data_IF_639086012678
#
_entry.id   IF_639086012678
#
_cell.length_a   1.000
_cell.length_b   1.000
_cell.length_c   1.000
_cell.angle_alpha   90.00
_cell.angle_beta   90.00
_cell.angle_gamma   90.00
#
_symmetry.space_group_name_H-M   'P 1'
#
loop_
_entity.id
_entity.type
_entity.pdbx_description
1 polymer ?
#
# COMPACT_ATOMS: atom_id res chain seq x y z
N UNK A 1 8.07 39.58 25.32
CA UNK A 1 7.53 38.05 24.99
C UNK A 1 6.82 38.14 24.03
N UNK A 2 7.18 37.32 23.06
CA UNK A 2 5.96 36.76 21.41
C UNK A 2 6.21 35.78 21.88
N UNK A 3 4.31 35.78 21.92
CA UNK A 3 3.76 33.86 21.89
C UNK A 3 3.46 33.48 21.05
N UNK A 4 4.84 32.47 20.80
CA UNK A 4 5.05 31.72 19.81
C UNK A 4 3.35 30.38 19.73
N UNK A 5 2.52 31.26 19.20
CA UNK A 5 1.39 30.30 19.21
C UNK A 5 1.62 29.96 17.61
N UNK A 6 2.19 28.34 18.02
CA UNK A 6 1.79 27.48 16.12
C UNK A 6 0.52 27.86 16.13
N UNK A 7 0.02 28.90 15.11
CA UNK A 7 -0.86 28.92 14.45
C UNK A 7 -0.71 28.09 13.53
N UNK A 8 -1.44 27.24 13.32
CA UNK A 8 -1.65 25.93 12.40
C UNK A 8 -2.11 26.05 11.54
N UNK A 9 -2.32 26.73 10.13
CA UNK A 9 -2.75 27.27 9.58
C UNK A 9 -3.17 26.37 8.04
N UNK A 10 -4.49 25.94 8.01
CA UNK A 10 -4.61 25.54 6.80
C UNK A 10 -4.10 25.59 5.27
N UNK A 11 -3.43 26.33 5.52
CA UNK A 11 -1.91 26.21 3.94
C UNK A 11 -0.61 25.50 4.32
N UNK A 12 -0.43 25.83 5.98
CA UNK A 12 0.63 24.53 6.49
C UNK A 12 0.08 23.39 6.14
N UNK A 13 -1.42 23.23 6.17
CA UNK A 13 -1.91 22.00 6.60
C UNK A 13 -1.44 20.86 4.83
N UNK A 14 -2.06 21.92 4.08
CA UNK A 14 -1.79 21.26 2.81
C UNK A 14 -0.42 21.09 2.06
N UNK A 15 0.52 22.14 2.53
CA UNK A 15 1.66 22.13 2.42
C UNK A 15 2.52 20.68 2.95
N UNK A 16 2.36 20.36 4.36
CA UNK A 16 2.45 19.00 4.70
C UNK A 16 1.62 17.59 4.20
N UNK A 17 0.65 17.92 3.27
CA UNK A 17 0.37 17.01 2.59
C UNK A 17 0.81 16.66 1.57
N UNK A 18 0.88 17.85 0.84
CA UNK A 18 1.95 17.65 -0.75
C UNK A 18 2.97 17.56 -0.60
N UNK A 19 3.62 18.46 0.22
CA UNK A 19 5.19 18.38 0.35
C UNK A 19 5.89 16.98 0.20
N UNK A 20 5.51 15.98 0.73
CA UNK A 20 5.74 14.46 0.73
C UNK A 20 5.87 13.74 -1.07
N UNK A 21 4.46 14.19 -1.14
CA UNK A 21 4.22 13.61 -2.90
C UNK A 21 5.00 14.57 -3.45
N UNK A 22 5.34 15.67 -3.76
CA UNK A 22 6.14 16.64 -4.51
C UNK A 22 7.35 15.97 -4.30
N UNK A 23 8.09 15.66 -3.37
CA UNK A 23 9.45 15.30 -2.95
C UNK A 23 9.83 13.92 -3.65
N UNK A 24 9.02 12.96 -3.41
CA UNK A 24 9.08 11.69 -4.17
C UNK A 24 8.40 11.98 -5.64
N UNK A 25 7.82 13.01 -5.91
CA UNK A 25 7.75 13.21 -7.90
C UNK A 25 9.54 13.96 -7.85
N UNK A 26 9.78 14.45 -7.51
CA UNK A 26 11.03 15.31 -8.02
C UNK A 26 12.26 14.67 -7.73
N UNK A 27 12.43 13.42 -6.64
CA UNK A 27 13.09 12.29 -6.72
C UNK A 27 13.22 11.62 -8.02
N UNK A 28 11.86 11.32 -8.21
CA UNK A 28 11.81 10.34 -9.65
C UNK A 28 12.13 10.92 -10.98
N UNK A 29 12.22 12.23 -10.86
CA UNK A 29 12.81 13.14 -11.76
C UNK A 29 14.28 13.12 -11.88
N UNK A 30 14.81 13.30 -10.94
CA UNK A 30 15.97 13.28 -11.02
C UNK A 30 16.67 11.77 -11.01
N UNK A 31 16.31 10.87 -10.89
CA UNK A 31 16.83 8.99 -11.22
C UNK A 31 16.29 8.95 -12.39
N UNK A 32 16.28 10.25 -13.26
CA UNK A 32 16.12 9.89 -14.79
C UNK A 32 14.27 9.28 -15.00
N UNK A 33 13.78 9.62 -14.57
CA UNK A 33 12.16 9.77 -15.03
C UNK A 33 11.52 10.59 -15.71
N UNK A 34 10.63 10.46 -16.42
CA UNK A 34 10.62 11.34 -17.64
C UNK A 34 9.12 12.05 -17.44
N UNK A 35 8.75 13.16 -17.82
CA UNK A 35 7.09 13.69 -17.79
C UNK A 35 6.24 13.56 -19.25
N UNK A 36 6.12 12.38 -18.73
CA UNK A 36 4.95 11.53 -19.86
C UNK A 36 4.82 10.08 -20.01
N UNK A 37 5.54 9.27 -19.21
CA UNK A 37 5.47 8.51 -19.13
C UNK A 37 4.38 7.35 -18.19
N UNK A 38 3.24 8.03 -18.51
CA UNK A 38 1.93 7.75 -17.14
C UNK A 38 1.26 7.15 -18.45
N UNK A 39 1.10 7.06 -19.48
CA UNK A 39 0.65 5.80 -20.91
C UNK A 39 0.38 4.77 -20.69
N UNK A 40 1.59 4.13 -19.99
CA UNK A 40 1.69 2.79 -19.38
C UNK A 40 1.55 2.52 -18.06
N UNK A 41 1.34 3.54 -17.33
CA UNK A 41 1.04 3.26 -15.74
C UNK A 41 -0.11 2.85 -15.65
N UNK A 42 -1.47 2.88 -16.35
CA UNK A 42 -2.89 2.13 -16.28
C UNK A 42 -2.60 0.89 -16.39
N UNK A 43 -2.00 0.03 -17.32
CA UNK A 43 -2.12 -1.51 -17.63
C UNK A 43 -1.22 -2.27 -16.09
N UNK A 44 -0.05 -1.04 -15.80
CA UNK A 44 0.31 -1.55 -14.56
C UNK A 44 0.29 -1.58 -13.83
N UNK A 45 -0.82 -0.45 -13.05
CA UNK A 45 -1.49 -0.28 -12.05
C UNK A 45 -2.89 -1.60 -12.23
N UNK A 46 -3.44 -1.80 -13.47
CA UNK A 46 -4.61 -3.29 -13.42
C UNK A 46 -3.69 -4.18 -12.51
N UNK A 47 -2.49 -4.57 -13.51
CA UNK A 47 -2.03 -5.83 -13.06
C UNK A 47 -1.47 -5.87 -11.68
N UNK A 48 -1.34 -4.59 -10.72
CA UNK A 48 -1.06 -4.64 -9.38
C UNK A 48 -2.00 -5.10 -8.51
N UNK A 49 -3.38 -4.25 -9.09
CA UNK A 49 -4.36 -4.52 -8.13
C UNK A 49 -5.06 -5.93 -8.16
N UNK A 50 -4.83 -6.51 -9.86
CA UNK A 50 -5.22 -8.22 -9.89
C UNK A 50 -4.58 -8.87 -9.13
N UNK A 51 -3.14 -8.69 -8.79
CA UNK A 51 -2.14 -9.78 -8.10
C UNK A 51 -2.48 -9.52 -6.46
N UNK A 52 -2.59 -8.37 -5.87
CA UNK A 52 -3.32 -7.71 -5.04
C UNK A 52 -4.08 -9.12 -4.41
N UNK A 53 -5.37 -8.35 -5.41
CA UNK A 53 -6.83 -9.52 -5.47
C UNK A 53 -6.27 -10.82 -5.19
N UNK A 54 -5.57 -11.53 -5.68
CA UNK A 54 -5.42 -12.63 -5.92
C UNK A 54 -4.69 -13.26 -4.66
N UNK A 55 -3.28 -12.70 -4.03
CA UNK A 55 -2.87 -12.69 -2.85
C UNK A 55 -3.77 -12.76 -1.39
N UNK A 56 -4.03 -11.51 -1.61
CA UNK A 56 -5.22 -11.29 -0.49
C UNK A 56 -6.59 -12.20 -0.51
N UNK A 57 -6.93 -12.90 -1.38
CA UNK A 57 -7.93 -13.85 -1.55
C UNK A 57 -7.26 -14.97 -0.62
N UNK A 58 -6.01 -15.23 -1.35
CA UNK A 58 -5.49 -16.95 -0.72
C UNK A 58 -5.09 -16.48 0.03
N UNK A 59 -4.94 -15.59 1.39
CA UNK A 59 -4.60 -14.93 2.46
C UNK A 59 -5.78 -15.49 3.37
N UNK A 60 -7.12 -14.73 2.78
CA UNK A 60 -8.45 -14.92 3.40
C UNK A 60 -8.74 -15.77 3.24
N UNK A 61 -8.03 -17.07 2.12
CA UNK A 61 -8.96 -18.08 1.96
C UNK A 61 -8.11 -19.16 3.27
N UNK A 62 -6.53 -18.75 3.42
CA UNK A 62 -5.77 -19.69 4.47
C UNK A 62 -6.98 -19.42 6.04
N UNK A 63 -7.31 -18.05 5.93
CA UNK A 63 -7.48 -17.45 7.34
C UNK A 63 -8.57 -18.04 8.03
N UNK A 64 -9.74 -17.95 6.99
CA UNK A 64 -11.01 -18.97 7.13
C UNK A 64 -11.00 -20.05 6.34
N UNK A 65 -10.01 -21.17 6.59
CA UNK A 65 -9.87 -22.64 6.20
C UNK A 65 -9.51 -22.99 8.07
N UNK A 66 -8.65 -22.29 8.33
CA UNK A 66 -8.23 -22.49 9.57
C UNK A 66 -8.91 -21.95 10.76
N UNK A 67 -10.39 -20.93 10.34
CA UNK A 67 -11.30 -20.70 11.09
C UNK A 67 -12.27 -21.82 11.20
N UNK A 68 -12.69 -22.06 9.90
CA UNK A 68 -13.58 -23.16 9.92
C UNK A 68 -13.61 -24.63 10.60
N UNK A 69 -12.62 -24.87 10.38
CA UNK A 69 -11.74 -26.29 11.05
C UNK A 69 -11.78 -25.95 12.96
N UNK A 70 -11.21 -24.64 13.14
CA UNK A 70 -11.42 -24.38 14.73
C UNK A 70 -12.53 -24.68 15.19
N UNK A 71 -13.95 -24.24 14.24
CA UNK A 71 -15.56 -23.69 14.71
C UNK A 71 -16.48 -24.77 13.96
N UNK A 72 -16.12 -26.10 13.56
CA UNK A 72 -17.21 -26.78 13.27
C UNK A 72 -17.77 -26.07 12.18
N UNK A 73 -17.64 -24.64 11.56
CA UNK A 73 -19.02 -24.30 10.15
C UNK A 73 -19.08 -24.56 8.89
N UNK A 74 -19.81 -24.23 8.54
CA UNK A 74 -20.34 -25.18 7.09
C UNK A 74 -19.20 -24.51 6.26
N UNK A 75 -18.41 -25.01 5.31
CA UNK A 75 -17.67 -25.19 4.73
C UNK A 75 -18.07 -24.22 3.34
N UNK A 76 -19.55 -23.91 3.23
CA UNK A 76 -19.75 -23.09 1.85
C UNK A 76 -19.01 -22.17 1.63
N UNK A 77 -18.93 -20.93 2.46
CA UNK A 77 -17.95 -19.90 2.01
C UNK A 77 -16.72 -20.16 2.27
N UNK A 78 -15.68 -21.08 2.02
CA UNK A 78 -14.69 -21.85 1.48
C UNK A 78 -14.48 -21.88 0.06
N UNK A 79 -15.72 -22.84 -0.69
CA UNK A 79 -16.01 -22.85 -1.95
C UNK A 79 -16.12 -21.69 -2.61
N UNK A 80 -17.18 -20.98 -2.02
CA UNK A 80 -17.60 -19.31 -2.60
C UNK A 80 -15.89 -18.68 -2.36
N UNK A 81 -14.85 -18.54 -2.05
CA UNK A 81 -13.65 -17.67 -1.50
C UNK A 81 -12.56 -18.51 -2.57
N UNK A 82 -12.72 -19.73 -2.93
CA UNK A 82 -11.77 -21.10 -3.57
C UNK A 82 -12.01 -20.46 -5.20
N UNK A 83 -13.61 -20.38 -5.53
CA UNK A 83 -14.01 -19.95 -6.56
C UNK A 83 -13.92 -18.36 -7.04
N UNK A 84 -13.68 -17.19 -5.93
CA UNK A 84 -13.25 -16.37 -6.65
C UNK A 84 -11.37 -16.25 -6.62
N UNK A 85 -10.97 -16.70 -5.56
CA UNK A 85 -9.81 -16.91 -6.10
C UNK A 85 -9.38 -17.62 -7.55
N UNK A 86 -9.64 -18.64 -7.78
CA UNK A 86 -9.49 -19.51 -9.31
C UNK A 86 -10.12 -18.44 -10.45
N UNK A 87 -11.17 -17.85 -10.09
CA UNK A 87 -11.26 -16.34 -11.14
C UNK A 87 -10.38 -15.70 -11.21
N UNK A 88 -9.85 -15.27 -10.38
CA UNK A 88 -8.62 -13.89 -10.20
C UNK A 88 -7.31 -14.72 -11.01
N UNK A 89 -6.84 -15.95 -11.01
CA UNK A 89 -5.55 -16.48 -11.05
C UNK A 89 -6.26 -16.67 -12.85
N UNK A 90 -7.08 -16.51 -13.65
CA UNK A 90 -7.64 -17.21 -14.47
C UNK A 90 -7.75 -16.01 -15.73
N UNK A 91 -8.57 -14.75 -15.01
CA UNK A 91 -8.30 -13.78 -15.15
C UNK A 91 -6.89 -12.76 -15.67
N UNK A 92 -6.07 -13.40 -14.46
CA UNK A 92 -4.60 -12.73 -14.56
C UNK A 92 -4.05 -13.65 -16.25
N UNK A 93 -3.98 -14.89 -16.16
CA UNK A 93 -3.06 -15.76 -17.31
C UNK A 93 -3.92 -15.17 -18.91
N UNK A 94 -5.33 -14.83 -19.08
CA UNK A 94 -6.31 -14.24 -19.70
C UNK A 94 -5.56 -12.51 -20.33
N UNK A 95 -5.14 -11.46 -19.09
CA UNK A 95 -4.77 -10.21 -19.42
C UNK A 95 -3.31 -10.36 -19.83
N UNK A 96 -2.38 -11.32 -18.93
CA UNK A 96 -1.45 -11.67 -19.16
C UNK A 96 -1.13 -12.04 -20.97
N UNK A 97 -1.87 -12.82 -21.42
CA UNK A 97 -1.97 -13.37 -23.02
C UNK A 97 -2.34 -12.12 -23.79
N UNK A 98 -2.60 -11.33 -23.45
CA UNK A 98 -3.12 -9.66 -24.26
C UNK A 98 -1.52 -8.96 -24.70
N UNK A 99 -0.49 -8.93 -23.91
CA UNK A 99 0.33 -8.46 -24.51
C UNK A 99 0.22 -6.69 -24.03
N UNK A 100 -0.69 -6.17 -24.06
CA UNK A 100 -0.64 -4.87 -23.04
C UNK A 100 -0.55 -4.49 -21.94
N UNK A 101 -0.93 -5.54 -20.96
CA UNK A 101 -0.03 -5.65 -19.33
C UNK A 101 1.19 -5.57 -19.65
N UNK A 102 1.97 -6.84 -20.60
CA UNK A 102 3.38 -7.00 -21.16
C UNK A 102 4.34 -5.89 -21.04
N UNK A 103 4.30 -4.88 -20.80
CA UNK A 103 5.18 -3.97 -21.20
C UNK A 103 6.87 -4.51 -21.03
N UNK A 104 7.28 -5.33 -20.96
CA UNK A 104 8.12 -6.12 -21.18
C UNK A 104 8.15 -6.89 -22.27
N UNK A 105 8.80 -6.55 -23.53
CA UNK A 105 8.20 -7.04 -25.18
C UNK A 105 8.96 -8.25 -24.80
N UNK A 106 9.73 -9.17 -23.90
CA UNK A 106 10.93 -10.01 -24.30
C UNK A 106 10.24 -11.19 -22.54
N UNK A 107 9.56 -11.12 -21.96
CA UNK A 107 9.41 -11.98 -20.30
C UNK A 107 8.43 -12.75 -20.56
N UNK A 108 8.96 -14.70 -20.38
CA UNK A 108 7.97 -14.90 -20.01
C UNK A 108 6.64 -14.77 -18.98
N UNK A 109 5.93 -15.10 -18.88
CA UNK A 109 4.60 -15.04 -18.19
C UNK A 109 4.78 -15.37 -16.92
N UNK A 110 5.91 -16.60 -16.99
CA UNK A 110 6.37 -16.79 -15.70
C UNK A 110 7.28 -16.09 -14.52
N UNK A 111 8.03 -15.49 -15.53
CA UNK A 111 8.86 -14.39 -14.82
C UNK A 111 8.30 -13.37 -14.35
N UNK A 112 7.07 -12.73 -14.97
CA UNK A 112 6.18 -11.87 -14.90
C UNK A 112 5.46 -11.77 -13.63
N UNK A 113 4.58 -12.96 -13.61
CA UNK A 113 4.00 -13.58 -12.43
C UNK A 113 4.87 -13.01 -11.20
N UNK A 114 6.28 -14.04 -11.26
CA UNK A 114 7.02 -14.03 -9.88
C UNK A 114 7.55 -12.30 -9.65
N UNK A 115 8.22 -11.63 -11.18
CA UNK A 115 7.94 -10.43 -10.80
C UNK A 115 6.68 -9.53 -9.98
N UNK A 116 5.14 -9.75 -10.09
CA UNK A 116 4.58 -9.01 -9.59
C UNK A 116 4.38 -9.68 -8.06
N UNK A 117 4.70 -10.81 -8.23
CA UNK A 117 3.97 -11.03 -6.68
C UNK A 117 5.32 -10.56 -5.83
N UNK A 118 6.62 -10.56 -6.04
CA UNK A 118 7.91 -9.93 -5.42
C UNK A 118 7.80 -8.54 -5.53
N UNK A 119 7.42 -7.82 -6.31
CA UNK A 119 7.55 -6.61 -6.03
C UNK A 119 6.02 -5.93 -5.09
N UNK A 120 4.77 -6.97 -4.96
CA UNK A 120 3.90 -6.84 -4.31
C UNK A 120 4.06 -7.00 -2.69
N UNK A 121 4.98 -7.59 -2.58
CA UNK A 121 5.66 -8.17 -1.00
C UNK A 121 6.74 -7.29 -0.39
N UNK A 122 7.58 -6.92 -1.25
CA UNK A 122 8.65 -6.24 -1.53
C UNK A 122 7.71 -4.91 -0.77
N UNK A 123 7.14 -3.64 -2.12
CA UNK A 123 6.44 -2.78 -1.82
C UNK A 123 5.43 -2.08 -0.33
N UNK A 124 4.26 -3.59 -0.26
CA UNK A 124 3.60 -4.03 0.62
C UNK A 124 4.82 -3.96 2.38
N UNK A 125 5.47 -3.97 2.20
CA UNK A 125 6.60 -4.66 3.21
C UNK A 125 6.71 -2.92 3.53
N UNK A 126 7.66 -2.22 2.56
CA UNK A 126 8.36 -0.83 2.64
C UNK A 126 6.95 0.01 3.24
N UNK A 127 5.53 -0.21 2.95
CA UNK A 127 4.20 0.69 3.64
C UNK A 127 4.38 0.35 5.07
N UNK A 128 4.44 -1.18 5.27
CA UNK A 128 3.95 -1.64 6.76
C UNK A 128 5.48 -0.85 7.46
N UNK A 129 6.56 -1.03 6.82
CA UNK A 129 7.92 -0.41 7.78
C UNK A 129 7.36 1.27 7.97
N UNK A 130 7.32 1.87 6.68
CA UNK A 130 6.73 3.43 7.00
C UNK A 130 5.93 3.83 7.87
N UNK A 131 4.64 2.58 7.75
CA UNK A 131 3.32 2.83 8.79
C UNK A 131 4.16 2.90 10.51
N UNK A 132 5.17 1.59 10.46
CA UNK A 132 5.62 1.09 12.03
C UNK A 132 6.52 2.53 12.55
N UNK A 133 7.61 2.86 11.20
CA UNK A 133 8.67 4.45 12.05
C UNK A 133 7.19 5.52 12.13
N UNK A 134 6.10 5.59 10.99
CA UNK A 134 5.29 7.02 11.28
C UNK A 134 4.52 6.91 12.65
N UNK A 135 4.02 5.57 13.18
CA UNK A 135 3.79 5.18 14.77
C UNK A 135 4.68 5.10 15.77
N UNK A 136 5.75 4.65 15.50
CA UNK A 136 6.85 5.25 16.25
C UNK A 136 7.30 6.09 16.54
N UNK A 137 7.68 7.18 15.81
CA UNK A 137 8.07 8.79 15.48
C UNK A 137 6.71 9.44 16.50
N UNK A 138 5.75 9.52 16.39
CA UNK A 138 4.37 9.87 16.90
C UNK A 138 4.53 9.51 18.30
N UNK A 139 4.55 8.65 18.28
CA UNK A 139 4.61 8.24 20.06
C UNK A 139 5.67 8.67 20.76
N UNK A 140 6.85 8.42 20.22
CA UNK A 140 7.66 9.33 20.88
C UNK A 140 8.24 10.54 20.70
N UNK A 141 7.57 11.29 19.88
CA UNK A 141 7.24 12.49 20.19
C UNK A 141 6.06 13.37 20.98
N UNK A 142 5.31 12.78 21.16
CA UNK A 142 3.43 12.62 21.98
C UNK A 142 4.42 12.10 23.56
N UNK A 143 5.34 11.09 24.10
CA UNK A 143 6.04 11.31 25.39
C UNK A 143 6.95 11.97 25.57
N UNK A 144 8.08 12.79 24.36
CA UNK A 144 9.17 13.53 24.95
C UNK A 144 8.46 14.97 24.88
N UNK A 145 7.40 14.93 24.64
CA UNK A 145 6.47 16.58 25.31
C UNK A 145 6.83 16.64 26.65
N UNK A 146 7.66 17.43 27.46
CA UNK A 146 7.80 17.71 28.53
C UNK A 146 5.89 18.24 29.02
N UNK A 147 6.04 17.87 30.29
CA UNK A 147 4.26 18.23 30.69
C UNK A 147 4.30 19.70 30.44
N UNK A 148 3.13 19.96 30.04
CA UNK A 148 3.22 21.70 30.04
C UNK A 148 2.46 21.93 31.06
N UNK A 149 3.05 22.92 31.96
CA UNK A 149 2.62 23.17 33.29
C UNK A 149 1.18 23.87 32.96
N UNK A 150 0.42 23.34 33.60
CA UNK A 150 -0.74 23.90 33.88
C UNK A 150 -0.61 25.24 34.25
N UNK A 151 -0.87 26.13 33.97
CA UNK A 151 -0.89 27.82 34.76
C UNK A 151 -2.29 27.90 35.45
N UNK A 152 -2.35 27.23 36.09
CA UNK A 152 -3.56 27.36 37.50
C UNK A 152 -3.01 26.90 38.53
N UNK A 153 -1.82 27.58 39.02
CA UNK A 153 -1.64 27.34 40.61
C UNK A 153 -2.55 28.35 41.39
N UNK A 154 -2.86 28.50 41.98
CA UNK A 154 -4.39 28.89 42.71
C UNK A 154 -3.70 30.33 43.22
N UNK A 155 -4.53 31.68 42.75
CA UNK A 155 -5.28 32.18 43.87
C UNK A 155 -6.66 32.26 43.98
#
# INVERSE_FOLDING_TARGET
>A
MNDNRLVFTWRAMLLAFLLPLVLVWAFDLTLGGSIGAGVDSLPRFGNAILTSYILGSLILLGNLFFYADSRQRPLAPLFGMFAAAAIGVLVTVMLLNQGDLLMEDNGSIRAQILYNVVHMFVSGGAILLSLALGLGFTFATITAQKARRTVFEEE
#
